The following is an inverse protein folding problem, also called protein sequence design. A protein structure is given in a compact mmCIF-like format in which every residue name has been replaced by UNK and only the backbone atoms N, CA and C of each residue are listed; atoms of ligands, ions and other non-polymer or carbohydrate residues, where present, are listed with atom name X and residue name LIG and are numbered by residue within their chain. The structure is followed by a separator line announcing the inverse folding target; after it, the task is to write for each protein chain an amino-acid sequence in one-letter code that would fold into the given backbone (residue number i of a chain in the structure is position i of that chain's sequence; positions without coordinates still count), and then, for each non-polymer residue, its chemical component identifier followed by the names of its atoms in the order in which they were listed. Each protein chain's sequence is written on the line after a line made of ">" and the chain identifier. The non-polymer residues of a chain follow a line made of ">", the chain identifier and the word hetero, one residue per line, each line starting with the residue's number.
data_IF_151137291982
#
_entry.id   IF_151137291982
#
_cell.length_a   1.000
_cell.length_b   1.000
_cell.length_c   1.000
_cell.angle_alpha   90.00
_cell.angle_beta   90.00
_cell.angle_gamma   90.00
#
_symmetry.space_group_name_H-M   'P 1'
#
loop_
_entity.id
_entity.type
_entity.pdbx_description
1 polymer ?
#
# COMPACT_ATOMS: atom_id res chain seq x y z
N UNK A 1 -7.12 -27.39 -12.47
CA UNK A 1 -6.74 -28.30 -13.31
C UNK A 1 -5.96 -27.67 -14.52
N UNK A 2 -5.06 -28.21 -14.22
CA UNK A 2 -3.52 -27.24 -15.37
C UNK A 2 -3.67 -29.19 -16.72
N UNK A 3 -3.09 -28.44 -17.83
CA UNK A 3 -2.95 -29.77 -18.74
C UNK A 3 -1.86 -30.87 -17.97
N UNK A 4 -1.21 -30.03 -17.54
CA UNK A 4 -0.06 -30.58 -17.39
C UNK A 4 0.02 -31.90 -16.02
N UNK A 5 -1.21 -31.33 -15.46
CA UNK A 5 -1.85 -31.99 -14.24
C UNK A 5 -2.16 -33.46 -15.01
N UNK A 6 -2.98 -33.66 -16.02
CA UNK A 6 -3.68 -34.77 -16.95
C UNK A 6 -3.16 -35.47 -17.53
N UNK A 7 -1.41 -35.08 -18.18
CA UNK A 7 -0.67 -36.10 -18.30
C UNK A 7 0.11 -36.68 -17.48
N UNK A 8 0.08 -35.71 -16.02
CA UNK A 8 1.09 -36.58 -15.06
C UNK A 8 0.19 -37.83 -14.80
N UNK A 9 -1.55 -37.95 -14.38
CA UNK A 9 -2.54 -38.64 -13.90
C UNK A 9 -2.57 -39.94 -15.14
N UNK A 10 -2.51 -39.38 -16.25
CA UNK A 10 -2.51 -40.43 -17.41
C UNK A 10 -1.09 -41.35 -17.26
N UNK A 11 0.48 -40.60 -17.10
CA UNK A 11 1.16 -41.67 -16.71
C UNK A 11 0.89 -42.37 -15.25
N UNK A 12 0.55 -41.77 -14.74
CA UNK A 12 0.33 -42.68 -13.19
C UNK A 12 -0.83 -44.24 -13.70
N UNK A 13 -2.02 -43.59 -14.33
CA UNK A 13 -2.75 -44.66 -14.84
C UNK A 13 -1.71 -46.07 -15.50
N UNK A 14 -0.45 -45.61 -16.31
CA UNK A 14 -0.41 -46.67 -17.20
C UNK A 14 0.48 -47.55 -16.15
N UNK A 15 1.33 -46.30 -15.36
CA UNK A 15 1.94 -47.34 -14.21
C UNK A 15 1.10 -48.28 -13.30
N UNK A 16 0.00 -47.99 -13.12
CA UNK A 16 -1.04 -48.86 -12.13
C UNK A 16 -1.62 -49.90 -13.20
N UNK A 17 -1.64 -49.87 -14.47
CA UNK A 17 -1.93 -50.94 -15.20
C UNK A 17 -1.06 -51.84 -15.64
N UNK A 18 0.39 -51.26 -15.95
CA UNK A 18 1.53 -52.34 -16.10
C UNK A 18 1.87 -53.23 -14.89
N UNK A 19 1.38 -52.54 -13.37
CA UNK A 19 1.45 -53.21 -12.02
C UNK A 19 0.31 -54.17 -11.83
N UNK A 20 -0.68 -53.87 -12.51
CA UNK A 20 -2.28 -55.21 -12.83
C UNK A 20 -2.07 -56.20 -13.28
N UNK A 21 -0.88 -55.93 -14.69
CA UNK A 21 -0.45 -56.66 -15.19
C UNK A 21 0.52 -57.64 -14.93
N UNK A 22 1.42 -57.14 -13.97
CA UNK A 22 2.01 -58.42 -12.68
C UNK A 22 1.30 -59.04 -12.10
N UNK A 23 0.15 -57.86 -11.48
CA UNK A 23 -0.93 -59.16 -10.37
C UNK A 23 -2.22 -58.66 -10.84
N UNK A 24 -2.99 -59.27 -11.43
CA UNK A 24 -4.64 -59.24 -11.96
C UNK A 24 -5.72 -59.49 -10.84
N UNK A 25 -4.38 -59.82 -9.65
CA UNK A 25 -5.96 -60.24 -8.60
C UNK A 25 -5.89 -59.21 -7.62
N UNK A 26 -5.16 -57.90 -7.61
CA UNK A 26 -4.38 -56.89 -6.95
C UNK A 26 -6.12 -56.23 -6.85
N UNK A 27 -7.08 -56.11 -5.85
CA UNK A 27 -8.11 -55.32 -5.69
C UNK A 27 -8.01 -53.83 -5.43
N UNK A 28 -6.95 -53.62 -4.69
CA UNK A 28 -6.38 -52.43 -4.37
C UNK A 28 -5.86 -51.43 -5.78
N UNK A 29 -5.15 -52.02 -6.62
CA UNK A 29 -4.97 -51.69 -7.89
C UNK A 29 -5.88 -51.62 -8.76
N UNK A 30 -6.88 -52.30 -8.85
CA UNK A 30 -7.83 -52.10 -9.78
C UNK A 30 -8.76 -50.97 -9.26
N UNK A 31 -9.10 -50.88 -7.89
CA UNK A 31 -9.74 -49.98 -7.12
C UNK A 31 -9.48 -48.09 -7.55
N UNK A 32 -7.73 -48.24 -7.83
CA UNK A 32 -6.96 -47.14 -7.87
C UNK A 32 -7.22 -46.72 -9.70
N UNK A 33 -7.17 -47.96 -10.14
CA UNK A 33 -7.15 -47.76 -11.79
C UNK A 33 -8.31 -46.95 -12.29
N UNK A 34 -9.53 -47.55 -10.85
CA UNK A 34 -11.23 -46.45 -11.83
C UNK A 34 -11.27 -45.66 -11.52
N UNK A 35 -10.45 -45.19 -9.97
CA UNK A 35 -10.65 -43.94 -9.29
C UNK A 35 -9.62 -42.94 -10.37
N UNK A 36 -8.25 -43.41 -10.78
CA UNK A 36 -7.62 -42.47 -11.69
C UNK A 36 -8.39 -42.23 -13.14
N UNK A 37 -8.83 -43.60 -13.47
CA UNK A 37 -9.76 -43.12 -15.00
C UNK A 37 -10.97 -41.79 -14.91
N UNK A 38 -11.37 -41.62 -13.52
CA UNK A 38 -12.81 -40.95 -12.99
C UNK A 38 -11.79 -39.56 -12.72
N UNK A 39 -11.00 -39.90 -12.63
CA UNK A 39 -10.41 -38.32 -12.27
C UNK A 39 -9.64 -37.91 -13.37
N UNK A 40 -8.78 -38.22 -14.54
CA UNK A 40 -8.95 -38.47 -15.93
C UNK A 40 -9.92 -37.70 -16.50
N UNK A 41 -11.37 -38.48 -16.38
CA UNK A 41 -12.75 -38.04 -17.49
C UNK A 41 -12.93 -36.47 -16.63
N UNK A 42 -13.16 -36.59 -15.36
CA UNK A 42 -13.30 -35.25 -14.42
C UNK A 42 -12.40 -34.18 -15.07
N UNK A 43 -11.18 -34.08 -15.15
CA UNK A 43 -10.00 -33.14 -15.55
C UNK A 43 -10.26 -32.76 -16.94
N UNK A 44 -10.51 -34.12 -17.72
CA UNK A 44 -10.95 -33.88 -19.43
C UNK A 44 -12.18 -32.91 -19.49
N UNK A 45 -13.23 -33.27 -19.07
CA UNK A 45 -14.44 -32.30 -18.94
C UNK A 45 -14.07 -31.28 -18.52
N UNK A 46 -13.45 -30.84 -17.63
CA UNK A 46 -13.28 -29.80 -16.40
C UNK A 46 -12.56 -28.59 -17.32
N UNK A 47 -11.42 -29.26 -18.34
CA UNK A 47 -10.91 -28.60 -19.37
C UNK A 47 -11.54 -28.62 -20.80
N UNK A 48 -12.17 -29.13 -20.74
CA UNK A 48 -13.63 -29.16 -22.66
C UNK A 48 -14.14 -28.00 -22.27
N UNK A 49 -14.53 -27.95 -20.68
CA UNK A 49 -15.18 -26.88 -20.53
C UNK A 49 -14.94 -25.67 -20.24
N UNK A 50 -13.48 -25.71 -19.72
CA UNK A 50 -12.18 -24.13 -20.07
C UNK A 50 -12.38 -24.02 -21.22
N UNK A 51 -12.43 -24.75 -22.43
CA UNK A 51 -12.19 -24.16 -23.65
C UNK A 51 -13.74 -24.43 -24.71
N UNK A 52 -14.69 -25.06 -24.29
CA UNK A 52 -15.56 -24.25 -24.62
C UNK A 52 -16.55 -22.87 -23.87
N UNK A 53 -16.17 -22.76 -22.70
CA UNK A 53 -16.84 -21.55 -22.04
C UNK A 53 -15.50 -20.41 -22.97
N UNK A 54 -14.41 -20.65 -23.21
CA UNK A 54 -13.61 -19.52 -24.38
C UNK A 54 -14.04 -19.70 -25.37
N UNK A 55 -14.59 -20.60 -25.82
CA UNK A 55 -15.33 -20.24 -27.63
C UNK A 55 -17.15 -19.84 -27.72
N UNK A 56 -17.70 -20.14 -26.44
CA UNK A 56 -19.40 -19.79 -26.16
C UNK A 56 -18.99 -18.00 -26.20
N UNK A 57 -18.00 -17.53 -25.32
CA UNK A 57 -17.87 -15.87 -24.98
C UNK A 57 -17.54 -15.12 -26.36
N UNK A 58 -17.70 -15.85 -26.91
CA UNK A 58 -16.90 -15.18 -28.41
C UNK A 58 -18.25 -14.52 -29.08
N UNK A 59 -19.58 -14.95 -29.01
CA UNK A 59 -20.60 -15.11 -30.17
C UNK A 59 -21.66 -13.07 -29.66
N UNK A 60 -20.83 -13.17 -28.47
CA UNK A 60 -21.95 -11.73 -27.51
C UNK A 60 -20.43 -10.72 -27.36
N UNK A 61 -19.34 -10.76 -28.19
CA UNK A 61 -18.44 -9.76 -27.77
C UNK A 61 -17.50 -9.54 -28.66
N UNK A 62 -17.79 -9.50 -30.08
CA UNK A 62 -16.88 -9.14 -31.26
C UNK A 62 -16.96 -7.76 -31.04
N UNK A 63 -16.02 -7.37 -30.42
CA UNK A 63 -15.01 -6.06 -30.80
C UNK A 63 -14.39 -5.36 -29.04
N UNK A 64 -13.52 -6.27 -28.74
CA UNK A 64 -12.49 -5.25 -28.43
C UNK A 64 -10.87 -6.97 -28.49
N UNK A 65 -10.03 -5.63 -29.39
CA UNK A 65 -8.77 -6.12 -29.50
C UNK A 65 -8.23 -7.11 -28.18
N UNK A 66 -7.98 -8.62 -28.32
CA UNK A 66 -6.98 -9.07 -27.58
C UNK A 66 -5.54 -8.35 -27.90
N UNK A 67 -5.12 -7.68 -27.12
CA UNK A 67 -3.80 -7.12 -26.73
C UNK A 67 -3.12 -8.25 -25.66
N UNK A 68 -1.59 -8.33 -25.82
CA UNK A 68 -0.43 -9.89 -25.48
C UNK A 68 -1.13 -9.21 -24.02
N UNK A 69 -0.86 -9.83 -23.01
CA UNK A 69 -0.76 -9.92 -21.45
C UNK A 69 0.42 -8.93 -21.24
N UNK A 70 -0.76 -7.71 -21.13
CA UNK A 70 0.42 -6.31 -21.01
C UNK A 70 0.95 -6.29 -19.18
N UNK A 71 2.26 -6.63 -19.05
CA UNK A 71 2.24 -6.58 -18.04
C UNK A 71 2.37 -5.25 -16.93
N UNK A 72 1.67 -4.89 -16.32
CA UNK A 72 0.96 -3.91 -15.86
C UNK A 72 2.02 -3.19 -14.46
N UNK A 73 2.41 -1.90 -14.98
CA UNK A 73 2.96 -1.26 -13.54
C UNK A 73 2.09 -0.29 -12.77
N UNK A 74 2.81 0.20 -12.20
CA UNK A 74 2.25 0.83 -11.01
C UNK A 74 2.18 2.29 -10.94
N UNK A 75 1.03 2.95 -11.20
CA UNK A 75 0.50 3.72 -12.33
C UNK A 75 -0.19 3.78 -13.07
N UNK A 76 -0.53 2.99 -13.82
CA UNK A 76 -0.82 2.96 -15.26
C UNK A 76 -2.48 2.65 -15.06
N UNK A 77 -3.42 3.26 -16.14
CA UNK A 77 -5.04 3.08 -15.93
C UNK A 77 -5.07 1.66 -17.24
N UNK A 78 -6.00 1.25 -16.16
CA UNK A 78 -6.78 0.16 -16.70
C UNK A 78 -8.47 0.29 -16.31
N UNK A 79 -9.05 -0.66 -16.77
CA UNK A 79 -10.44 -1.20 -16.43
C UNK A 79 -10.00 -2.37 -15.43
N UNK A 80 -10.72 -2.42 -14.39
CA UNK A 80 -10.74 -3.45 -13.22
C UNK A 80 -11.95 -3.75 -13.44
N UNK A 81 -12.46 -4.73 -12.90
CA UNK A 81 -13.58 -5.60 -12.41
C UNK A 81 -13.72 -5.03 -10.99
N UNK A 82 -14.97 -5.03 -10.62
CA UNK A 82 -15.00 -4.58 -9.35
C UNK A 82 -15.63 -6.11 -8.31
N UNK A 83 -15.16 -6.49 -7.56
CA UNK A 83 -15.63 -7.75 -7.05
C UNK A 83 -17.31 -7.75 -6.44
N UNK A 84 -17.82 -6.45 -5.86
CA UNK A 84 -18.77 -6.64 -5.26
C UNK A 84 -20.02 -6.97 -6.13
N UNK A 85 -20.07 -6.29 -7.57
CA UNK A 85 -21.10 -6.24 -8.85
C UNK A 85 -20.16 -7.01 -9.80
N UNK A 86 -19.22 -7.23 -9.86
CA UNK A 86 -18.58 -8.35 -11.40
C UNK A 86 -18.34 -7.11 -12.50
N UNK A 87 -19.11 -5.70 -12.16
CA UNK A 87 -18.87 -4.70 -13.28
C UNK A 87 -17.42 -4.39 -13.82
N UNK A 88 -16.74 -3.68 -14.76
CA UNK A 88 -15.76 -3.34 -14.88
C UNK A 88 -15.68 -1.69 -15.25
N UNK A 89 -15.15 -1.17 -13.95
CA UNK A 89 -14.82 0.46 -13.81
C UNK A 89 -13.06 0.53 -14.06
N UNK A 90 -12.97 1.72 -14.83
CA UNK A 90 -12.25 2.55 -14.86
C UNK A 90 -10.71 3.04 -13.51
N UNK A 91 -10.02 2.22 -13.38
CA UNK A 91 -8.86 2.20 -12.26
C UNK A 91 -7.46 2.76 -12.50
N UNK A 92 -7.21 2.68 -11.60
CA UNK A 92 -5.57 3.21 -11.63
C UNK A 92 -4.85 2.23 -10.90
N UNK A 93 -4.00 1.46 -11.48
CA UNK A 93 -2.79 0.13 -10.59
C UNK A 93 -2.28 1.49 -9.62
N UNK A 94 -2.41 1.43 -8.34
CA UNK A 94 -1.09 1.84 -7.39
C UNK A 94 0.14 1.33 -7.08
N UNK A 95 -0.22 -0.12 -7.01
CA UNK A 95 1.26 -1.08 -6.46
C UNK A 95 1.09 -2.48 -7.12
N UNK A 96 1.88 -2.94 -7.53
CA UNK A 96 2.35 -4.49 -8.09
C UNK A 96 2.66 -5.47 -7.26
N UNK A 97 2.07 -6.03 -6.44
CA UNK A 97 2.69 -7.42 -5.84
C UNK A 97 2.83 -8.83 -6.52
N UNK A 98 3.30 -9.63 -5.82
CA UNK A 98 3.51 -11.06 -6.22
C UNK A 98 4.21 -11.61 -7.06
N UNK A 99 4.55 -12.66 -7.20
CA UNK A 99 5.77 -13.15 -7.64
C UNK A 99 4.91 -13.33 -9.45
N UNK A 100 6.06 -13.51 -10.05
CA UNK A 100 5.74 -13.20 -11.97
C UNK A 100 4.65 -14.19 -12.06
N UNK A 101 4.62 -15.30 -11.91
CA UNK A 101 3.44 -16.79 -11.96
C UNK A 101 2.12 -16.64 -10.72
N UNK A 102 1.97 -15.68 -10.19
CA UNK A 102 1.07 -15.25 -8.80
C UNK A 102 1.15 -13.67 -8.76
N UNK A 103 0.99 -12.91 -9.89
CA UNK A 103 0.87 -10.88 -10.00
C UNK A 103 -0.08 -10.71 -9.50
N UNK A 104 -0.03 -10.20 -8.44
CA UNK A 104 -1.51 -9.74 -8.07
C UNK A 104 -1.29 -8.01 -7.98
N UNK A 105 -2.14 -7.33 -8.27
CA UNK A 105 -2.11 -5.47 -8.65
C UNK A 105 -3.37 -5.19 -7.51
N UNK A 106 -3.01 -4.32 -6.95
CA UNK A 106 -3.53 -2.85 -5.90
C UNK A 106 -4.23 -2.13 -6.88
N UNK A 107 -5.65 -1.49 -7.00
CA UNK A 107 -6.12 -0.85 -8.17
C UNK A 107 -6.99 0.03 -7.25
N UNK A 108 -6.78 1.29 -7.95
CA UNK A 108 -8.26 2.45 -6.97
C UNK A 108 -9.27 2.91 -8.51
N UNK A 109 -10.10 2.80 -7.87
CA UNK A 109 -11.11 3.22 -9.14
C UNK A 109 -11.47 4.48 -9.09
N UNK A 110 -11.58 4.83 -10.84
CA UNK A 110 -11.63 6.55 -10.63
C UNK A 110 -13.23 7.00 -10.15
N UNK A 111 -13.11 7.56 -9.00
CA UNK A 111 -14.11 8.34 -8.36
C UNK A 111 -14.36 7.99 -7.21
N UNK A 112 -13.51 6.74 -6.46
CA UNK A 112 -13.57 6.25 -4.95
C UNK A 112 -12.15 6.27 -4.59
N UNK A 113 -11.98 6.85 -3.39
CA UNK A 113 -10.27 6.46 -2.14
C UNK A 113 -10.34 4.99 -1.97
N UNK A 114 -10.99 3.90 -2.37
CA UNK A 114 -10.94 2.77 -1.90
C UNK A 114 -10.23 2.12 -3.32
N UNK A 115 -8.89 1.12 -2.66
CA UNK A 115 -8.19 0.14 -3.14
C UNK A 115 -8.52 -1.29 -3.04
N UNK A 116 -8.36 -1.98 -4.59
CA UNK A 116 -9.10 -3.13 -4.28
C UNK A 116 -8.09 -3.98 -4.83
N UNK A 117 -7.82 -5.15 -4.34
CA UNK A 117 -7.01 -6.35 -5.14
C UNK A 117 -7.40 -6.92 -6.65
N UNK A 118 -6.52 -7.40 -7.23
CA UNK A 118 -7.34 -7.72 -8.68
C UNK A 118 -6.14 -8.54 -9.25
N UNK A 119 -6.51 -9.33 -10.07
CA UNK A 119 -5.77 -10.67 -10.81
C UNK A 119 -5.48 -9.92 -12.12
N UNK A 120 -4.45 -10.37 -13.37
CA UNK A 120 -4.27 -10.32 -14.04
C UNK A 120 -5.62 -10.41 -15.05
N UNK A 121 -6.02 -11.16 -14.85
CA UNK A 121 -7.64 -11.97 -15.64
C UNK A 121 -8.34 -10.77 -15.05
N UNK A 122 -8.53 -9.82 -14.19
CA UNK A 122 -9.55 -8.94 -13.86
C UNK A 122 -8.92 -7.40 -14.21
N UNK A 123 -8.11 -7.55 -15.03
CA UNK A 123 -7.64 -6.04 -15.75
C UNK A 123 -7.59 -6.49 -16.98
N UNK A 124 -8.18 -5.14 -17.75
CA UNK A 124 -8.09 -4.99 -19.16
C UNK A 124 -7.61 -3.25 -19.58
N UNK A 125 -6.83 -3.49 -20.55
CA UNK A 125 -6.40 -2.05 -21.02
C UNK A 125 -7.57 -1.18 -21.17
N UNK A 126 -7.41 0.44 -20.14
CA UNK A 126 -8.50 1.06 -21.03
C UNK A 126 -8.81 1.64 -22.15
N UNK A 127 -10.26 1.36 -23.13
CA UNK A 127 -10.22 1.48 -24.10
C UNK A 127 -9.99 2.89 -24.08
N UNK A 128 -9.64 2.83 -26.06
CA UNK A 128 -9.50 4.79 -26.39
C UNK A 128 -10.85 5.73 -25.75
N UNK A 129 -12.04 5.61 -25.88
CA UNK A 129 -13.31 5.91 -25.22
C UNK A 129 -13.12 6.67 -23.78
N UNK A 130 -12.85 5.54 -22.93
CA UNK A 130 -12.67 6.28 -21.52
C UNK A 130 -11.60 6.82 -21.25
N UNK A 131 -10.19 7.02 -22.62
CA UNK A 131 -9.04 7.38 -21.98
C UNK A 131 -9.16 9.06 -22.87
N UNK A 132 -10.57 9.22 -23.40
CA UNK A 132 -10.84 10.77 -23.74
C UNK A 132 -11.64 11.63 -22.79
N UNK A 133 -11.93 10.62 -21.03
CA UNK A 133 -12.71 11.64 -20.07
C UNK A 133 -11.32 12.50 -19.33
N UNK A 134 -10.61 11.26 -19.31
CA UNK A 134 -9.12 12.12 -18.79
C UNK A 134 -8.54 13.12 -19.69
N UNK A 135 -8.45 12.57 -21.58
CA UNK A 135 -7.89 13.22 -22.17
C UNK A 135 -8.62 14.56 -22.58
N UNK A 136 -9.83 15.02 -22.66
CA UNK A 136 -10.60 16.16 -23.01
C UNK A 136 -9.99 17.19 -21.96
N UNK A 137 -8.64 16.98 -21.26
CA UNK A 137 -8.23 18.05 -21.02
C UNK A 137 -6.40 17.81 -21.21
N UNK A 138 -6.65 17.04 -21.96
CA UNK A 138 -5.15 16.53 -23.00
C UNK A 138 -5.34 15.78 -24.26
N UNK A 139 -6.20 16.60 -25.26
CA UNK A 139 -5.64 16.59 -26.49
C UNK A 139 -6.83 17.45 -27.63
N UNK A 140 -6.61 18.27 -27.50
CA UNK A 140 -6.51 19.50 -28.54
C UNK A 140 -5.11 19.77 -29.21
N UNK A 141 -4.99 19.24 -30.50
CA UNK A 141 -3.97 19.74 -31.58
C UNK A 141 -3.18 21.04 -30.89
N UNK A 142 -1.60 20.62 -30.47
CA UNK A 142 -1.02 21.65 -29.84
C UNK A 142 -0.08 22.21 -30.73
N UNK A 143 -0.63 23.18 -31.47
CA UNK A 143 0.34 24.61 -31.92
C UNK A 143 0.78 25.46 -31.05
N UNK A 144 2.41 25.59 -31.64
CA UNK A 144 3.25 25.99 -31.22
C UNK A 144 3.10 26.85 -29.62
N UNK A 145 2.35 27.60 -30.23
CA UNK A 145 1.56 28.46 -29.01
C UNK A 145 1.36 27.92 -26.97
N UNK A 146 0.91 26.88 -27.49
CA UNK A 146 0.49 26.17 -26.37
C UNK A 146 1.42 25.52 -25.30
N UNK A 147 2.55 25.45 -25.59
CA UNK A 147 3.63 24.87 -25.35
C UNK A 147 4.23 26.18 -24.38
N UNK A 148 4.48 27.42 -24.90
CA UNK A 148 4.96 28.34 -24.27
C UNK A 148 4.14 29.28 -23.24
N UNK A 149 2.74 28.92 -23.38
CA UNK A 149 2.04 29.01 -21.84
C UNK A 149 2.05 28.54 -21.24
N UNK A 150 2.45 27.12 -21.38
CA UNK A 150 2.79 26.22 -20.16
C UNK A 150 4.33 26.36 -19.79
N UNK A 151 5.05 26.26 -20.39
CA UNK A 151 6.64 26.71 -19.49
C UNK A 151 6.66 28.03 -18.61
N UNK A 152 5.81 29.16 -19.65
CA UNK A 152 5.77 30.05 -18.66
C UNK A 152 5.27 29.98 -17.35
N UNK A 153 3.88 28.96 -17.19
CA UNK A 153 3.25 29.10 -16.03
C UNK A 153 3.87 28.12 -15.22
N UNK A 154 5.14 27.37 -15.22
CA UNK A 154 5.74 26.52 -14.58
C UNK A 154 6.79 26.96 -14.18
N UNK A 155 7.77 28.06 -15.03
CA UNK A 155 8.40 29.14 -15.25
C UNK A 155 7.89 30.31 -13.58
N UNK A 156 7.22 30.68 -13.88
CA UNK A 156 6.50 31.66 -12.97
C UNK A 156 5.97 30.89 -11.72
N UNK A 157 5.90 29.54 -11.65
CA UNK A 157 5.70 28.90 -10.21
C UNK A 157 6.84 28.65 -9.50
N UNK A 158 7.82 28.21 -9.93
CA UNK A 158 9.30 28.10 -9.58
C UNK A 158 9.80 29.25 -9.41
N UNK A 159 9.29 30.33 -9.65
CA UNK A 159 10.20 31.41 -9.60
C UNK A 159 9.31 32.13 -8.23
N UNK A 160 8.32 32.01 -7.80
CA UNK A 160 7.19 31.72 -6.66
C UNK A 160 8.05 30.69 -5.52
N UNK A 161 7.93 29.72 -6.11
CA UNK A 161 8.52 29.12 -4.91
C UNK A 161 10.27 29.12 -5.12
N UNK A 162 11.31 29.37 -5.58
CA UNK A 162 11.73 30.12 -5.06
C UNK A 162 12.46 31.40 -4.38
N UNK A 163 11.25 32.00 -4.47
CA UNK A 163 10.89 33.58 -3.71
C UNK A 163 10.60 33.25 -2.39
N UNK A 164 10.34 32.51 -1.98
CA UNK A 164 9.17 31.46 -1.06
C UNK A 164 10.55 31.09 0.35
N UNK A 165 11.52 30.33 -0.78
CA UNK A 165 12.71 29.74 -0.61
C UNK A 165 13.96 30.72 -0.38
N UNK A 166 14.13 31.89 -0.57
CA UNK A 166 15.24 32.79 -0.21
C UNK A 166 14.70 33.50 1.12
N UNK A 167 12.90 33.90 1.35
CA UNK A 167 12.29 34.58 2.03
C UNK A 167 12.60 33.55 3.41
N UNK A 168 12.51 32.29 3.22
CA UNK A 168 12.61 31.18 4.93
C UNK A 168 14.23 31.39 4.92
N UNK A 169 15.26 31.22 4.21
CA UNK A 169 16.36 31.13 4.05
C UNK A 169 16.93 32.51 4.98
N UNK A 170 16.64 34.19 4.84
CA UNK A 170 16.44 34.95 5.19
C UNK A 170 16.36 35.17 6.34
N UNK A 171 14.67 34.37 6.64
CA UNK A 171 14.30 34.26 8.21
C UNK A 171 15.16 33.43 9.12
N UNK A 172 15.83 32.56 9.01
CA UNK A 172 17.24 31.82 9.07
C UNK A 172 18.51 32.38 9.37
N UNK A 173 18.42 32.90 8.44
CA UNK A 173 19.79 33.94 8.36
C UNK A 173 19.49 35.01 9.51
N UNK A 174 18.53 35.69 9.71
CA UNK A 174 18.54 36.38 10.39
C UNK A 174 18.54 35.96 12.21
N UNK A 175 17.66 34.90 12.19
CA UNK A 175 17.28 33.94 13.41
C UNK A 175 18.60 33.50 14.14
N UNK A 176 19.68 33.16 12.88
CA UNK A 176 21.19 33.13 13.50
C UNK A 176 22.19 34.03 14.11
N UNK A 177 22.14 34.88 12.91
CA UNK A 177 22.39 36.55 13.65
C UNK A 177 21.82 36.82 14.75
N UNK A 178 20.73 36.68 15.19
CA UNK A 178 20.30 37.00 16.96
C UNK A 178 21.15 36.28 17.46
N UNK A 179 21.06 34.96 17.93
CA UNK A 179 21.35 33.82 18.42
C UNK A 179 23.29 34.24 18.74
N UNK A 180 24.13 34.21 17.30
CA UNK A 180 25.13 34.96 17.96
C UNK A 180 25.47 36.52 18.18
N UNK A 181 24.34 37.00 18.29
CA UNK A 181 24.57 38.43 19.24
C UNK A 181 24.61 38.07 20.32
N UNK A 182 23.38 37.19 21.08
CA UNK A 182 23.22 36.83 22.03
C UNK A 182 24.36 36.07 22.77
N UNK A 183 25.24 35.44 21.99
CA UNK A 183 26.78 34.70 22.73
C UNK A 183 27.57 35.81 23.29
N UNK A 184 27.80 36.85 22.30
CA UNK A 184 28.39 37.62 22.29
C UNK A 184 28.16 38.52 23.34
N UNK A 185 26.93 39.08 23.89
CA UNK A 185 26.41 39.61 24.83
C UNK A 185 26.76 39.02 26.41
N UNK A 186 27.16 37.07 26.83
CA UNK A 186 27.50 36.25 27.34
C UNK A 186 25.68 35.77 28.15
N UNK A 187 24.74 36.58 26.97
CA UNK A 187 23.12 35.81 27.29
C UNK A 187 22.86 34.00 26.99
N UNK A 188 22.87 33.42 27.49
CA UNK A 188 22.92 31.43 26.90
C UNK A 188 21.22 31.42 26.78
N UNK A 189 20.85 31.41 25.42
CA UNK A 189 19.40 30.88 24.69
C UNK A 189 19.55 29.55 25.14
N UNK A 190 18.39 29.19 25.92
CA UNK A 190 18.02 27.87 25.97
C UNK A 190 17.84 27.30 24.68
N UNK A 191 18.43 25.93 24.22
CA UNK A 191 18.16 24.91 23.30
C UNK A 191 19.41 25.20 22.18
N UNK A 192 20.43 26.34 22.52
CA UNK A 192 21.17 27.04 20.93
C UNK A 192 22.44 26.02 21.49
N UNK A 193 22.82 26.25 22.59
CA UNK A 193 24.35 25.77 23.11
C UNK A 193 24.55 24.07 23.65
N UNK A 194 23.80 23.82 22.86
CA UNK A 194 23.84 22.35 23.45
C UNK A 194 24.46 21.46 24.71
N UNK A 195 24.10 22.11 26.01
CA UNK A 195 24.34 21.95 27.03
C UNK A 195 22.47 21.85 28.11
N UNK A 196 22.69 20.63 28.13
CA UNK A 196 20.93 20.65 28.66
C UNK A 196 21.22 21.34 29.99
N UNK A 197 20.14 21.80 30.21
CA UNK A 197 19.87 21.66 31.59
C UNK A 197 19.67 20.98 32.85
N UNK A 198 19.46 19.82 32.65
CA UNK A 198 19.86 18.48 33.23
C UNK A 198 20.58 17.63 33.13
N UNK A 199 21.97 18.55 32.45
CA UNK A 199 23.43 17.73 32.29
C UNK A 199 23.81 17.77 33.84
N UNK A 200 24.03 15.83 34.12
CA UNK A 200 24.50 16.24 35.78
C UNK A 200 25.81 16.49 35.26
N UNK A 201 26.50 17.54 36.59
CA UNK A 201 27.67 17.68 36.61
C UNK A 201 28.86 16.40 36.95
N UNK A 202 30.09 16.72 36.70
CA UNK A 202 31.06 15.20 36.81
C UNK A 202 31.34 14.82 37.88
N UNK A 203 31.17 15.45 39.08
CA UNK A 203 31.08 15.18 40.45
C UNK A 203 30.35 14.18 41.17
N UNK A 204 30.64 13.04 41.58
CA UNK A 204 30.08 11.84 41.51
C UNK A 204 29.16 11.50 43.08
N UNK A 205 29.13 12.96 43.49
CA UNK A 205 27.88 13.86 44.52
C UNK A 205 27.22 14.41 44.68
N UNK A 206 26.88 14.73 43.26
CA UNK A 206 25.97 16.04 42.14
C UNK A 206 24.64 15.09 42.33
N UNK A 207 23.78 15.82 43.07
CA UNK A 207 22.48 15.11 43.13
C UNK A 207 21.79 16.33 42.00
N UNK A 208 20.59 16.03 40.80
CA UNK A 208 20.14 16.66 39.63
C UNK A 208 19.23 17.39 40.31
N UNK A 209 19.67 18.54 40.16
CA UNK A 209 17.95 19.42 40.50
C UNK A 209 18.61 20.81 39.26
N UNK A 210 17.53 21.18 39.13
CA UNK A 210 17.85 22.76 38.18
C UNK A 210 18.80 23.43 38.89
N UNK A 211 19.78 23.69 38.02
CA UNK A 211 20.59 24.53 38.31
C UNK A 211 20.77 26.22 37.99
N UNK A 212 20.36 26.71 38.99
CA UNK A 212 20.82 28.63 38.96
C UNK A 212 19.71 28.81 39.70
N UNK A 213 18.19 28.36 40.71
CA UNK A 213 17.40 29.19 41.30
C UNK A 213 18.23 28.30 42.69
N UNK A 214 18.62 29.22 43.19
CA UNK A 214 19.21 28.61 44.69
C UNK A 214 18.28 28.51 46.24
N UNK A 215 17.33 27.32 45.57
CA UNK A 215 16.44 27.17 47.00
C UNK A 215 16.48 25.28 46.64
N UNK A 216 16.90 24.54 47.41
CA UNK A 216 16.40 23.22 47.45
C UNK A 216 14.86 22.56 46.96
N UNK A 217 14.99 21.53 46.83
CA UNK A 217 13.32 20.52 47.24
C UNK A 217 12.90 20.84 48.23
N UNK A 218 11.67 21.38 48.12
CA UNK A 218 10.52 21.48 49.26
C UNK A 218 10.04 20.27 49.69
N UNK A 219 10.64 19.75 50.85
CA UNK A 219 9.85 19.05 51.38
C UNK A 219 8.09 18.98 51.96
N UNK A 220 7.75 17.39 51.22
CA UNK A 220 6.21 17.35 51.11
C UNK A 220 5.71 17.21 52.40
N UNK A 221 4.63 17.51 53.21
CA UNK A 221 4.67 17.37 54.34
C UNK A 221 3.36 16.61 54.10
N UNK A 222 3.19 15.60 54.64
CA UNK A 222 2.09 14.13 55.16
C UNK A 222 0.98 14.87 55.86
N UNK A 223 -0.16 15.14 55.09
CA UNK A 223 -1.81 15.43 55.45
C UNK A 223 -1.91 14.46 56.75
N UNK A 224 -2.23 15.08 58.02
CA UNK A 224 -2.68 13.65 58.94
C UNK A 224 -4.35 14.13 58.85
N UNK A 225 -4.72 12.61 58.98
CA UNK A 225 -6.08 12.05 58.84
C UNK A 225 -6.99 12.62 60.35
N UNK A 226 -8.04 13.66 59.42
CA UNK A 226 -9.08 14.08 60.54
C UNK A 226 -9.73 12.82 61.63
N UNK A 227 -9.60 12.89 62.70
CA UNK A 227 -10.55 12.10 64.13
C UNK A 227 -12.23 13.02 64.20
N UNK A 228 -13.11 12.80 63.61
CA UNK A 228 -14.11 13.14 64.07
C UNK A 228 -14.81 12.57 65.39
N UNK A 229 -15.22 13.60 66.35
CA UNK A 229 -15.86 13.04 67.61
C UNK A 229 -17.02 13.68 67.44
N UNK A 230 -18.26 13.07 67.84
CA UNK A 230 -19.94 13.09 67.35
C UNK A 230 -20.13 14.25 68.98
N UNK A 231 -20.30 15.26 68.70
CA UNK A 231 -20.17 16.19 69.59
C UNK A 231 -22.21 15.55 70.26
N UNK A 232 -22.71 14.85 71.54
CA UNK A 232 -24.06 14.73 71.32
C UNK A 232 -24.92 15.74 72.18
N UNK A 233 -25.77 16.57 71.42
CA UNK A 233 -25.72 17.62 72.43
C UNK A 233 -27.51 17.29 73.08
N UNK A 234 -27.34 17.44 74.36
CA UNK A 234 -28.71 16.71 74.97
C UNK A 234 -29.10 18.06 75.09
N UNK A 235 -30.47 17.95 75.10
CA UNK A 235 -31.42 19.24 75.04
C UNK A 235 -32.36 18.96 76.31
N UNK A 236 -32.27 19.77 77.43
CA UNK A 236 -32.61 20.16 78.46
C UNK A 236 -32.22 21.62 79.36
#
# INVERSE_FOLDING_TARGET
>A
MDRTDLETYQVQLSQVEDALQAEPDNAELASLRTELQELISLTETALAQAAGAASLKVESSRKAASTPALAWSAGDECMAKYSADGVWYPARITSVAGSEQNRVYTVMFKGYDSTEQAKPSDLKPLPASYASTVSATKRKHETDEEKERKKKKNEKKLETRAAKAKEQNQKQATWQKFAKKSEKKGVHIAGVSGTSIFKTPDNPLGKVGVTGSGKGMTHVTQQSKHKFTPTVDDNT
#
